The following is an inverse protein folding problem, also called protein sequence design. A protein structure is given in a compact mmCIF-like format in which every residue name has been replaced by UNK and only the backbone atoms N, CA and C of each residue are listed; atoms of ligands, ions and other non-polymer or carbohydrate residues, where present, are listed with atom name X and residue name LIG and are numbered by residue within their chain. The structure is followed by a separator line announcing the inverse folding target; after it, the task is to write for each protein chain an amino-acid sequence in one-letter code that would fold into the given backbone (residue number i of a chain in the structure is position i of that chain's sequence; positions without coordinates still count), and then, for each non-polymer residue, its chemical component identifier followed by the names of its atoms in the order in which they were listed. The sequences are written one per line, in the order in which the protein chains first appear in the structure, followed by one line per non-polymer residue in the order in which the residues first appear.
data_IF_076016527238
#
_entry.id   IF_076016527238
#
_cell.length_a   1.000
_cell.length_b   1.000
_cell.length_c   1.000
_cell.angle_alpha   90.00
_cell.angle_beta   90.00
_cell.angle_gamma   90.00
#
_symmetry.space_group_name_H-M   'P 1'
#
loop_
_entity.id
_entity.type
_entity.pdbx_description
1 polymer ?
#
# COMPACT_ATOMS: atom_id res chain seq x y z
N UNK A 1 10.33 -6.09 -22.14
CA UNK A 1 8.93 -5.71 -21.36
C UNK A 1 7.86 -5.60 -22.10
N UNK A 2 7.03 -7.13 -22.18
CA UNK A 2 5.75 -7.38 -22.59
C UNK A 2 4.40 -6.94 -22.11
N UNK A 3 4.38 -5.26 -21.68
CA UNK A 3 2.92 -4.89 -21.29
C UNK A 3 2.81 -3.89 -22.23
N UNK A 4 1.37 -4.01 -23.07
CA UNK A 4 1.46 -3.61 -24.40
C UNK A 4 -0.07 -2.47 -24.10
N UNK A 5 -0.80 -2.82 -22.58
CA UNK A 5 -1.92 -2.03 -22.41
C UNK A 5 -1.98 -0.57 -22.84
N UNK A 6 -3.11 -0.02 -23.53
CA UNK A 6 -3.20 1.30 -24.43
C UNK A 6 -2.09 1.64 -24.86
N UNK A 7 -1.27 0.71 -25.98
CA UNK A 7 0.22 0.70 -26.53
C UNK A 7 1.01 1.42 -25.73
N UNK A 8 1.09 1.52 -24.39
CA UNK A 8 1.84 1.90 -23.65
C UNK A 8 2.01 3.11 -23.44
N UNK A 9 0.91 4.07 -23.66
CA UNK A 9 0.54 5.30 -24.15
C UNK A 9 0.32 5.75 -22.47
N UNK A 10 1.64 6.65 -21.60
CA UNK A 10 1.98 7.37 -20.94
C UNK A 10 0.17 8.46 -20.38
N UNK A 11 -0.05 9.10 -21.14
CA UNK A 11 -1.38 9.88 -21.13
C UNK A 11 -2.02 8.77 -20.54
N UNK A 12 -2.97 7.66 -21.34
CA UNK A 12 -3.68 7.04 -21.24
C UNK A 12 -3.57 6.40 -19.99
N UNK A 13 -2.31 5.71 -19.46
CA UNK A 13 -2.57 4.81 -18.01
C UNK A 13 -2.56 5.98 -16.58
N UNK A 14 -1.92 7.09 -17.07
CA UNK A 14 -1.99 8.49 -16.09
C UNK A 14 -3.69 8.69 -15.43
N UNK A 15 -4.31 9.13 -16.48
CA UNK A 15 -5.57 9.77 -16.84
C UNK A 15 -6.71 8.42 -16.44
N UNK A 16 -6.48 7.74 -16.99
CA UNK A 16 -7.40 6.79 -16.98
C UNK A 16 -7.52 6.16 -15.57
N UNK A 17 -5.77 5.28 -15.13
CA UNK A 17 -5.85 5.34 -13.43
C UNK A 17 -6.08 6.33 -12.54
N UNK A 18 -5.74 7.19 -12.77
CA UNK A 18 -6.75 8.62 -11.78
C UNK A 18 -8.49 8.30 -11.58
N UNK A 19 -8.62 8.49 -12.84
CA UNK A 19 -10.16 8.23 -12.95
C UNK A 19 -10.89 7.40 -12.47
N UNK A 20 -10.46 6.24 -12.54
CA UNK A 20 -11.05 4.73 -11.92
C UNK A 20 -10.64 5.48 -10.22
N UNK A 21 -9.77 5.50 -9.94
CA UNK A 21 -9.51 5.65 -8.51
C UNK A 21 -10.58 6.86 -8.10
N UNK A 22 -10.64 7.72 -8.59
CA UNK A 22 -11.55 9.01 -8.09
C UNK A 22 -13.08 8.31 -8.41
N UNK A 23 -13.40 7.64 -9.54
CA UNK A 23 -14.61 7.48 -9.91
C UNK A 23 -15.53 6.49 -8.62
N UNK A 24 -14.00 5.07 -8.52
CA UNK A 24 -14.14 4.05 -7.67
C UNK A 24 -14.57 4.90 -5.90
N UNK A 25 -13.71 5.17 -5.49
CA UNK A 25 -13.32 5.91 -3.97
C UNK A 25 -14.50 7.04 -3.87
N UNK A 26 -14.78 8.07 -5.07
CA UNK A 26 -16.02 8.70 -4.93
C UNK A 26 -17.26 7.91 -4.54
N UNK A 27 -17.61 6.83 -5.43
CA UNK A 27 -18.91 5.93 -5.08
C UNK A 27 -19.06 5.33 -3.70
N UNK A 28 -17.48 4.90 -3.27
CA UNK A 28 -17.70 4.25 -1.85
C UNK A 28 -17.88 4.93 -0.88
N UNK A 29 -17.46 6.61 -0.70
CA UNK A 29 -17.43 7.01 0.32
C UNK A 29 -18.62 8.49 0.62
N UNK A 30 -19.46 8.42 -1.02
CA UNK A 30 -20.50 9.26 -1.04
C UNK A 30 -19.78 10.93 -0.87
N UNK A 31 -18.93 10.89 -1.43
CA UNK A 31 -18.27 12.48 -1.83
C UNK A 31 -17.20 12.28 -2.67
N UNK A 32 -17.45 13.60 -3.72
CA UNK A 32 -16.47 14.08 -4.40
C UNK A 32 -14.84 13.83 -4.09
N UNK A 33 -14.03 12.94 -4.58
CA UNK A 33 -12.38 13.05 -4.28
C UNK A 33 -11.97 12.75 -5.98
N UNK A 34 -10.53 13.71 -6.31
CA UNK A 34 -10.06 13.89 -7.21
C UNK A 34 -8.34 12.98 -6.41
N UNK A 35 -7.69 12.03 -7.27
CA UNK A 35 -6.44 11.23 -7.41
C UNK A 35 -5.37 11.96 -8.36
N UNK A 36 -4.48 12.07 -8.31
CA UNK A 36 -3.61 12.10 -9.26
C UNK A 36 -3.01 10.70 -9.41
N UNK A 37 -2.19 10.46 -10.67
CA UNK A 37 -1.21 9.77 -11.41
C UNK A 37 0.17 9.97 -11.52
N UNK A 38 0.85 9.38 -11.22
CA UNK A 38 1.97 9.47 -12.08
C UNK A 38 2.64 8.12 -12.56
N UNK A 39 2.95 8.03 -13.51
CA UNK A 39 4.05 6.99 -13.82
C UNK A 39 5.49 7.06 -13.35
N UNK A 40 6.74 5.67 -12.95
CA UNK A 40 7.85 5.55 -12.46
C UNK A 40 8.13 4.70 -13.08
N UNK A 41 9.22 4.46 -13.85
CA UNK A 41 10.05 3.94 -14.63
C UNK A 41 11.21 3.49 -13.89
N UNK A 42 11.24 2.19 -13.83
CA UNK A 42 12.30 1.33 -12.96
C UNK A 42 12.91 0.88 -14.11
N UNK A 43 14.42 0.97 -14.30
CA UNK A 43 15.09 0.44 -15.36
C UNK A 43 15.55 -1.40 -15.47
N UNK A 44 15.33 -1.63 -14.05
CA UNK A 44 15.60 -3.02 -13.25
C UNK A 44 15.14 -3.73 -12.48
N UNK A 45 14.80 -5.01 -11.99
CA UNK A 45 14.00 -5.19 -11.20
C UNK A 45 14.28 -4.76 -9.58
N UNK A 46 15.75 -4.54 -9.66
CA UNK A 46 16.38 -4.75 -8.61
C UNK A 46 15.60 -2.97 -8.13
N UNK A 47 15.56 -1.95 -8.82
CA UNK A 47 15.17 -0.60 -8.65
C UNK A 47 13.82 -0.63 -8.30
N UNK A 48 12.80 -1.34 -8.98
CA UNK A 48 11.52 -1.68 -8.42
C UNK A 48 11.57 -2.61 -6.76
N UNK A 49 12.27 -3.29 -6.92
CA UNK A 49 12.44 -3.60 -5.57
C UNK A 49 12.54 -2.13 -4.19
N UNK A 50 13.75 -1.44 -4.54
CA UNK A 50 14.25 -0.27 -3.69
C UNK A 50 12.93 0.98 -3.80
N UNK A 51 12.39 0.71 -5.11
CA UNK A 51 11.16 1.43 -4.80
C UNK A 51 10.03 1.37 -3.96
N UNK A 52 9.54 -0.17 -3.59
CA UNK A 52 8.87 -0.65 -2.78
C UNK A 52 9.29 -0.31 -1.18
N UNK A 53 10.35 -0.51 -1.17
CA UNK A 53 11.42 -0.46 -0.23
C UNK A 53 11.01 0.87 0.49
N UNK A 54 11.60 2.06 -0.42
CA UNK A 54 11.42 3.74 -0.21
C UNK A 54 9.76 3.66 -0.06
N UNK A 55 9.02 3.50 -0.23
CA UNK A 55 7.61 3.71 -0.54
C UNK A 55 7.07 3.14 1.33
N UNK A 56 7.75 1.92 1.42
CA UNK A 56 7.22 1.42 2.92
C UNK A 56 7.94 2.46 4.14
N UNK A 57 9.03 2.75 3.83
CA UNK A 57 9.98 3.84 4.45
C UNK A 57 9.06 5.01 4.97
N UNK A 58 8.75 5.18 3.57
CA UNK A 58 8.17 6.47 3.91
C UNK A 58 6.69 6.72 4.03
N UNK A 59 5.79 5.38 4.48
CA UNK A 59 4.76 4.91 4.78
C UNK A 59 4.68 5.08 6.01
N UNK A 60 5.98 4.49 6.60
CA UNK A 60 6.04 4.49 7.91
C UNK A 60 6.47 5.67 9.06
N UNK A 61 7.08 6.86 7.95
CA UNK A 61 7.52 7.59 8.95
C UNK A 61 5.91 8.85 8.76
N UNK A 62 5.23 8.58 7.45
CA UNK A 62 3.93 9.26 7.81
C UNK A 62 3.36 8.90 8.63
N UNK A 63 2.75 7.49 9.28
CA UNK A 63 2.14 6.52 9.85
C UNK A 63 2.34 7.76 11.17
N UNK A 64 3.52 7.59 12.01
CA UNK A 64 4.55 7.94 12.43
C UNK A 64 4.03 9.27 12.83
N UNK A 65 4.18 10.28 12.09
CA UNK A 65 3.98 11.38 12.11
C UNK A 65 1.98 12.24 11.93
N UNK A 66 1.12 11.25 11.55
CA UNK A 66 0.02 11.34 11.58
C UNK A 66 -0.54 11.37 13.14
N UNK A 67 -0.21 10.07 13.44
CA UNK A 67 -0.46 9.44 15.03
C UNK A 67 -0.28 10.98 15.38
N UNK A 68 1.06 11.47 15.66
CA UNK A 68 1.55 12.33 16.34
C UNK A 68 0.41 13.65 16.49
N UNK A 69 0.15 13.79 14.77
CA UNK A 69 -0.49 15.27 14.52
C UNK A 69 -2.05 14.92 15.37
N UNK A 70 -2.52 13.72 14.76
CA UNK A 70 -4.13 13.57 15.60
C UNK A 70 -4.14 13.75 16.97
N UNK A 71 -3.15 12.78 17.84
CA UNK A 71 -2.77 13.15 18.81
C UNK A 71 -2.72 14.33 19.55
N UNK A 72 -1.81 15.37 18.94
CA UNK A 72 -2.19 16.80 19.40
C UNK A 72 -3.03 17.39 19.16
N UNK A 73 -4.18 16.95 17.86
CA UNK A 73 -5.09 17.62 18.05
C UNK A 73 -6.28 17.92 18.84
N UNK A 74 -6.20 15.88 18.89
CA UNK A 74 -7.34 15.54 19.99
C UNK A 74 -6.84 16.26 21.64
N UNK A 75 -5.57 16.66 21.84
CA UNK A 75 -4.67 17.51 23.31
C UNK A 75 -5.15 18.89 23.18
N UNK A 76 -6.43 19.06 22.04
CA UNK A 76 -6.53 20.55 21.85
C UNK A 76 -5.50 21.79 20.86
N UNK A 77 -4.78 20.85 20.17
CA UNK A 77 -4.05 21.98 19.89
C UNK A 77 -4.26 22.05 18.11
N UNK A 78 -4.12 23.72 17.54
CA UNK A 78 -4.54 23.77 16.60
C UNK A 78 -3.93 23.36 15.08
N UNK A 79 -4.24 23.62 13.94
CA UNK A 79 -3.43 23.19 13.13
C UNK A 79 -2.23 23.42 12.86
N UNK A 80 -2.18 25.14 12.83
CA UNK A 80 -0.63 25.51 13.56
C UNK A 80 0.71 24.84 14.14
N UNK A 81 0.07 25.27 15.42
CA UNK A 81 1.00 24.48 16.70
C UNK A 81 1.11 22.95 16.18
N UNK A 82 0.42 22.16 15.94
CA UNK A 82 0.46 20.83 15.59
C UNK A 82 1.46 20.28 14.41
N UNK A 83 1.43 20.94 13.27
CA UNK A 83 2.27 21.25 12.19
C UNK A 83 3.78 21.99 13.18
N UNK A 84 3.74 22.71 13.66
CA UNK A 84 5.36 23.14 14.27
C UNK A 84 5.94 22.85 14.95
N UNK A 85 4.99 22.16 16.18
CA UNK A 85 5.91 20.70 17.05
C UNK A 85 6.11 19.89 15.88
N UNK A 86 5.72 19.59 14.79
CA UNK A 86 6.36 18.33 14.17
C UNK A 86 7.19 18.44 13.39
N UNK A 87 7.45 19.42 12.69
CA UNK A 87 7.93 20.21 11.79
C UNK A 87 9.67 20.19 12.33
N UNK A 88 10.19 19.48 11.18
CA UNK A 88 11.72 19.09 11.57
C UNK A 88 12.29 17.65 12.76
N UNK A 89 11.17 16.93 13.35
CA UNK A 89 11.28 16.76 14.26
C UNK A 89 12.19 15.54 14.27
N UNK A 90 12.82 14.93 14.61
CA UNK A 90 13.23 13.03 14.56
C UNK A 90 12.07 12.20 14.88
N UNK A 91 12.41 11.13 14.38
CA UNK A 91 11.51 9.79 14.65
C UNK A 91 11.74 9.52 16.33
N UNK A 92 12.57 9.53 16.75
CA UNK A 92 12.85 9.51 18.62
C UNK A 92 12.14 10.55 19.19
N UNK A 93 11.69 11.88 18.95
CA UNK A 93 11.23 12.92 19.86
C UNK A 93 9.75 12.37 19.13
N UNK A 94 8.99 12.09 18.05
CA UNK A 94 7.58 11.40 17.68
C UNK A 94 7.73 10.33 18.59
N UNK A 95 7.52 9.33 18.57
CA UNK A 95 7.79 8.05 19.45
C UNK A 95 7.60 8.77 21.18
N UNK A 96 8.59 9.37 21.42
CA UNK A 96 8.12 9.81 22.85
C UNK A 96 7.31 10.97 22.83
N UNK A 97 6.89 11.67 22.51
CA UNK A 97 5.79 12.43 21.88
C UNK A 97 4.02 11.45 22.37
N UNK A 98 4.53 10.19 21.57
CA UNK A 98 3.27 9.65 21.45
C UNK A 98 3.37 8.58 22.42
N UNK A 99 4.24 8.37 23.02
CA UNK A 99 4.50 7.75 24.66
C UNK A 99 4.41 8.71 25.49
N UNK A 100 4.27 9.58 26.20
CA UNK A 100 3.73 10.72 26.58
C UNK A 100 1.74 10.70 26.64
N UNK A 101 1.46 10.52 25.73
CA UNK A 101 0.05 9.81 25.45
C UNK A 101 -0.40 8.32 25.57
N UNK A 102 0.87 7.95 25.95
CA UNK A 102 0.36 6.26 26.66
C UNK A 102 0.29 5.37 25.63
N UNK A 103 0.71 5.71 24.11
CA UNK A 103 0.80 4.88 22.81
C UNK A 103 2.21 4.41 22.88
N UNK A 104 2.56 3.40 22.62
CA UNK A 104 3.04 2.61 21.71
C UNK A 104 2.97 2.44 20.35
N UNK A 105 3.78 3.10 19.58
CA UNK A 105 3.60 3.62 17.89
C UNK A 105 4.14 1.63 17.54
N UNK A 106 4.91 0.99 18.05
CA UNK A 106 5.34 -0.10 17.41
C UNK A 106 4.09 -1.18 17.75
N UNK A 107 3.16 -1.07 18.69
CA UNK A 107 1.80 -2.03 19.13
C UNK A 107 0.84 -1.71 18.16
N UNK A 108 1.09 -0.61 17.01
CA UNK A 108 -0.41 -0.17 16.49
C UNK A 108 -0.40 -1.28 15.37
N UNK A 109 -1.50 -1.39 15.03
CA UNK A 109 -2.02 -2.12 14.12
C UNK A 109 -0.80 -2.29 12.78
N UNK A 110 -0.18 -3.38 11.75
CA UNK A 110 0.70 -3.50 11.21
C UNK A 110 0.21 -2.66 9.81
N UNK A 111 -1.13 -3.05 9.16
CA UNK A 111 -1.33 -2.04 8.18
C UNK A 111 -1.41 -0.74 7.98
N UNK A 112 -1.24 0.08 9.49
CA UNK A 112 -1.59 1.35 9.49
C UNK A 112 0.26 2.09 9.61
N UNK A 113 1.06 0.93 10.21
CA UNK A 113 2.49 1.41 9.98
C UNK A 113 2.89 1.09 8.53
N UNK A 114 3.42 0.13 8.00
CA UNK A 114 3.61 -0.60 6.85
C UNK A 114 2.89 -0.51 5.42
N UNK A 115 1.48 -0.03 5.57
CA UNK A 115 0.43 -0.09 4.66
C UNK A 115 -0.24 -1.40 3.80
N UNK A 116 -0.63 -1.58 3.10
CA UNK A 116 -1.22 -3.14 2.90
C UNK A 116 -0.76 -3.05 1.50
N UNK A 117 -0.40 -4.94 1.18
CA UNK A 117 -0.48 -5.30 -0.28
C UNK A 117 -1.14 -5.71 -0.87
N UNK A 118 -1.92 -5.32 -2.06
CA UNK A 118 -2.22 -6.14 -2.82
C UNK A 118 -1.55 -6.69 -4.05
N UNK A 119 -1.78 -7.94 -3.91
CA UNK A 119 -1.36 -9.39 -5.35
C UNK A 119 -1.90 -10.13 -5.65
N UNK A 120 -1.74 -10.75 -6.66
CA UNK A 120 -2.55 -12.22 -7.13
C UNK A 120 -1.87 -13.25 -6.68
N UNK A 121 -2.76 -13.97 -5.99
CA UNK A 121 -2.55 -15.35 -5.50
C UNK A 121 -3.62 -16.44 -6.09
N UNK A 122 -2.59 -17.79 -6.06
CA UNK A 122 -3.52 -19.11 -6.62
C UNK A 122 -4.19 -19.40 -5.24
N UNK A 123 -5.60 -19.97 -5.31
CA UNK A 123 -5.81 -20.52 -4.32
C UNK A 123 -7.05 -22.13 -4.55
N UNK A 124 -6.89 -23.05 -4.13
CA UNK A 124 -7.06 -23.82 -4.22
C UNK A 124 -8.81 -24.19 -3.66
N UNK A 125 -9.79 -24.33 -4.79
CA UNK A 125 -11.40 -24.27 -4.63
C UNK A 125 -12.13 -25.64 -4.83
N UNK A 126 -12.52 -26.02 -4.42
CA UNK A 126 -13.32 -27.38 -4.51
C UNK A 126 -14.38 -26.90 -5.49
N UNK A 127 -14.29 -27.68 -6.80
CA UNK A 127 -15.49 -27.48 -7.70
C UNK A 127 -16.36 -28.87 -7.93
N UNK A 128 -17.44 -28.93 -8.41
CA UNK A 128 -17.91 -30.14 -9.08
C UNK A 128 -17.93 -30.29 -10.21
N UNK A 129 -17.69 -30.95 -10.97
CA UNK A 129 -17.68 -31.60 -12.39
C UNK A 129 -19.06 -32.37 -12.75
N UNK A 130 -19.68 -31.56 -13.89
CA UNK A 130 -21.34 -32.49 -13.53
C UNK A 130 -21.34 -33.24 -14.75
N UNK A 131 -20.47 -33.35 -15.27
CA UNK A 131 -20.20 -34.47 -16.57
C UNK A 131 -19.49 -35.85 -15.86
N UNK A 132 -18.41 -35.52 -15.02
CA UNK A 132 -17.97 -37.00 -14.22
C UNK A 132 -18.31 -37.57 -12.32
N UNK A 133 -19.45 -36.72 -12.65
CA UNK A 133 -19.97 -36.44 -11.19
C UNK A 133 -18.88 -36.89 -9.86
N UNK A 134 -18.13 -35.99 -10.02
CA UNK A 134 -16.75 -35.73 -9.08
C UNK A 134 -16.30 -34.07 -8.63
N UNK A 135 -15.82 -34.58 -7.48
CA UNK A 135 -15.45 -33.40 -6.65
C UNK A 135 -14.17 -32.60 -7.55
N UNK A 136 -13.42 -32.11 -7.64
CA UNK A 136 -12.86 -31.69 -8.49
C UNK A 136 -11.91 -30.10 -8.40
N UNK A 137 -10.58 -30.34 -7.15
CA UNK A 137 -9.78 -28.87 -7.86
C UNK A 137 -9.63 -28.81 -8.25
N UNK A 138 -10.47 -27.05 -8.30
CA UNK A 138 -10.04 -26.57 -9.54
C UNK A 138 -9.20 -25.21 -8.51
N UNK A 139 -7.56 -24.87 -9.14
CA UNK A 139 -6.70 -23.55 -9.15
C UNK A 139 -7.76 -22.33 -9.71
N UNK A 140 -7.67 -21.45 -8.80
CA UNK A 140 -8.33 -20.03 -9.16
C UNK A 140 -7.62 -18.79 -8.64
N UNK A 141 -7.78 -17.55 -8.86
CA UNK A 141 -6.77 -16.22 -8.61
C UNK A 141 -8.14 -15.62 -8.46
N UNK A 142 -7.13 -15.00 -7.12
CA UNK A 142 -7.73 -13.90 -6.18
C UNK A 142 -6.92 -12.89 -6.29
N UNK A 143 -7.41 -11.54 -5.97
CA UNK A 143 -6.41 -10.31 -5.14
C UNK A 143 -6.40 -10.73 -3.82
N UNK A 144 -4.94 -10.92 -3.12
CA UNK A 144 -4.53 -11.25 -1.81
C UNK A 144 -5.01 -9.72 -1.31
N UNK A 145 -5.18 -9.30 0.13
CA UNK A 145 -5.01 -8.14 0.46
C UNK A 145 -4.22 -8.65 1.83
N UNK A 146 -2.93 -8.18 1.97
CA UNK A 146 -2.33 -8.34 2.80
C UNK A 146 -2.25 -7.31 3.92
N UNK A 147 -2.33 -7.45 5.22
CA UNK A 147 -1.95 -5.79 6.09
C UNK A 147 -0.81 -6.79 6.95
N UNK A 148 -0.29 -7.62 6.95
CA UNK A 148 0.71 -8.05 7.66
C UNK A 148 1.66 -8.09 6.70
N UNK A 149 2.61 -7.02 6.14
CA UNK A 149 3.67 -7.23 5.54
C UNK A 149 4.88 -6.80 6.49
N UNK A 150 6.08 -7.67 5.68
CA UNK A 150 7.60 -8.15 6.20
C UNK A 150 8.30 -6.54 5.98
N UNK A 151 9.17 -6.49 7.16
CA UNK A 151 9.75 -4.64 6.50
C UNK A 151 11.42 -5.36 6.82
N UNK A 152 12.37 -4.25 6.30
CA UNK A 152 13.64 -3.91 5.64
C UNK A 152 13.93 -5.02 4.82
N UNK A 153 14.96 -6.10 4.84
CA UNK A 153 15.35 -6.88 3.53
C UNK A 153 14.60 -8.39 3.15
N UNK A 154 13.29 -8.63 4.30
CA UNK A 154 12.49 -9.83 4.16
C UNK A 154 11.62 -8.87 3.26
N UNK A 155 11.16 -7.48 3.28
CA UNK A 155 9.89 -7.13 2.52
C UNK A 155 10.53 -6.96 0.98
N UNK A 156 11.48 -6.70 0.95
CA UNK A 156 12.90 -6.62 -0.80
C UNK A 156 12.99 -7.95 -0.90
N UNK A 157 13.01 -8.83 -0.34
CA UNK A 157 12.99 -10.50 -0.48
C UNK A 157 11.33 -10.75 -1.14
N UNK A 158 10.81 -10.46 -0.28
CA UNK A 158 9.32 -10.59 -0.93
C UNK A 158 8.96 -9.88 -1.91
N UNK A 159 8.74 -8.82 -2.30
CA UNK A 159 8.69 -7.98 -3.24
C UNK A 159 10.04 -8.13 -5.01
N UNK A 160 11.06 -9.29 -4.47
CA UNK A 160 11.78 -9.64 -5.18
C UNK A 160 10.94 -10.94 -5.64
N UNK A 161 10.43 -11.86 -4.94
CA UNK A 161 9.91 -12.94 -5.98
C UNK A 161 8.34 -12.59 -6.28
N UNK A 162 7.69 -11.26 -5.77
CA UNK A 162 6.68 -11.28 -6.90
C UNK A 162 7.08 -10.68 -8.13
N UNK A 163 7.78 -9.71 -8.04
CA UNK A 163 8.39 -9.06 -9.56
C UNK A 163 9.54 -10.45 -10.34
N UNK A 164 9.84 -11.18 -9.67
CA UNK A 164 10.59 -12.16 -10.53
C UNK A 164 9.56 -13.27 -11.41
N UNK A 165 8.33 -13.67 -10.26
CA UNK A 165 7.63 -14.65 -10.84
C UNK A 165 6.24 -13.89 -11.39
N UNK A 166 6.30 -12.75 -11.87
CA UNK A 166 5.54 -11.52 -12.81
C UNK A 166 5.36 -12.15 -14.03
N UNK A 167 5.16 -13.45 -14.56
CA UNK A 167 4.62 -13.65 -15.91
C UNK A 167 3.42 -12.61 -16.67
N UNK A 168 3.83 -11.58 -17.33
CA UNK A 168 2.60 -11.45 -17.95
C UNK A 168 1.89 -12.24 -18.93
N UNK A 169 0.82 -12.46 -18.65
CA UNK A 169 -0.33 -12.74 -20.07
C UNK A 169 -1.06 -11.55 -20.98
#
# INVERSE_FOLDING_TARGET
PNWDLFDRSLEKIVSISASIASSTFTHAVGKVVNFDSRAWLGANPSQVVDYFRWRQSDATRCALNGWCYWKLREAGKNTREATAMLDGKSVAFKNELLFQYGINFNELPTWQRRGVGLYWEEYNKPGYNPLTQKEVVVTRRRVKVDEELPIKDAYGDFIRTIVLNYSPR
#
